data_IF_708085433041
#
_entry.id   IF_708085433041
#
_cell.length_a   1.000
_cell.length_b   1.000
_cell.length_c   1.000
_cell.angle_alpha   90.00
_cell.angle_beta   90.00
_cell.angle_gamma   90.00
#
_symmetry.space_group_name_H-M   'P 1'
#
loop_
_entity.id
_entity.type
_entity.pdbx_description
1 polymer ?
#
# COMPACT_ATOMS: atom_id res chain seq x y z
N UNK A 1 7.10 -14.37 10.86
CA UNK A 1 6.54 -13.98 9.44
C UNK A 1 6.69 -12.94 9.15
N UNK A 2 7.59 -12.22 8.33
CA UNK A 2 7.40 -10.78 7.48
C UNK A 2 6.87 -10.61 6.50
N UNK A 3 5.80 -10.13 6.34
CA UNK A 3 4.64 -9.79 5.51
C UNK A 3 5.14 -8.48 4.92
N UNK A 4 4.67 -8.18 3.40
CA UNK A 4 4.88 -6.73 2.97
C UNK A 4 6.12 -5.76 3.50
N UNK A 5 7.16 -6.39 3.74
CA UNK A 5 8.49 -5.32 4.30
C UNK A 5 8.49 -4.81 2.63
N UNK A 6 8.72 -3.09 3.41
CA UNK A 6 9.47 -2.95 2.62
C UNK A 6 11.23 -2.81 2.43
N UNK A 7 11.49 -3.16 1.41
CA UNK A 7 12.95 -3.07 1.21
C UNK A 7 13.52 -2.15 0.75
N UNK A 8 13.02 -0.49 1.14
CA UNK A 8 13.76 0.76 0.66
C UNK A 8 14.19 0.75 2.01
N UNK A 9 13.92 1.09 2.61
CA UNK A 9 14.04 1.69 4.24
C UNK A 9 13.29 1.48 5.39
N UNK A 10 13.61 1.56 6.39
CA UNK A 10 12.82 1.43 7.67
C UNK A 10 11.27 2.33 7.38
N UNK A 11 10.98 2.35 6.63
CA UNK A 11 9.17 3.39 6.75
C UNK A 11 8.52 1.78 6.55
N UNK A 12 6.95 2.39 7.09
CA UNK A 12 6.27 1.75 6.67
C UNK A 12 5.06 1.73 5.51
N UNK A 13 4.35 0.69 5.54
CA UNK A 13 2.66 1.21 4.84
C UNK A 13 2.18 1.45 5.60
N UNK A 14 1.30 2.46 5.05
CA UNK A 14 0.33 3.36 5.92
C UNK A 14 -0.74 3.81 5.09
N UNK A 15 -1.79 4.61 5.36
CA UNK A 15 -3.02 4.97 5.13
C UNK A 15 -3.85 4.42 4.11
N UNK A 16 -3.83 3.44 4.29
CA UNK A 16 -4.90 2.17 2.89
C UNK A 16 -6.00 3.06 2.78
N UNK A 17 -6.49 2.62 1.64
CA UNK A 17 -7.78 3.00 1.45
C UNK A 17 -8.14 1.88 -0.50
N UNK A 18 -9.28 2.00 -0.36
CA UNK A 18 -9.93 1.59 -1.57
C UNK A 18 -10.68 2.01 -2.57
N UNK A 19 -10.66 2.04 -3.72
CA UNK A 19 -11.46 2.64 -4.82
C UNK A 19 -12.90 2.35 -4.66
N UNK A 20 -14.10 3.12 -4.68
CA UNK A 20 -15.25 2.84 -4.81
C UNK A 20 -15.92 1.15 -5.24
N UNK A 21 -14.91 0.62 -6.45
CA UNK A 21 -15.33 -0.35 -7.17
C UNK A 21 -14.85 -1.77 -6.37
N UNK A 22 -13.85 -1.43 -5.55
CA UNK A 22 -13.00 -2.40 -4.78
C UNK A 22 -12.15 -2.74 -5.73
N UNK A 23 -11.66 -2.54 -7.05
CA UNK A 23 -10.74 -3.16 -7.47
C UNK A 23 -9.21 -2.55 -7.48
N UNK A 24 -8.94 -1.73 -6.74
CA UNK A 24 -8.02 -0.74 -6.40
C UNK A 24 -7.82 -1.05 -5.03
N UNK A 25 -6.95 -0.98 -4.32
CA UNK A 25 -6.44 -0.85 -3.10
C UNK A 25 -5.27 0.38 -3.25
N UNK A 26 -5.53 1.67 -2.93
CA UNK A 26 -4.18 2.88 -2.41
C UNK A 26 -3.50 2.76 -1.13
N UNK A 27 -2.23 2.40 -0.95
CA UNK A 27 -1.43 2.40 0.03
C UNK A 27 -0.15 3.42 -0.16
N UNK A 28 0.47 3.79 1.04
CA UNK A 28 1.64 4.96 1.10
C UNK A 28 3.17 3.96 1.83
N UNK A 29 4.16 4.63 1.37
CA UNK A 29 4.96 4.08 2.39
C UNK A 29 5.98 5.82 2.26
N UNK A 30 5.51 6.70 3.85
CA UNK A 30 5.75 8.37 4.25
C UNK A 30 6.96 8.85 3.83
N UNK A 31 8.16 8.18 3.92
CA UNK A 31 9.45 8.11 3.56
C UNK A 31 9.82 7.26 2.64
N UNK A 32 10.34 7.37 1.70
CA UNK A 32 10.02 9.14 0.40
C UNK A 32 9.11 9.37 0.04
N UNK A 33 7.89 8.59 0.69
CA UNK A 33 6.63 9.60 0.05
C UNK A 33 6.32 8.90 -1.71
N UNK A 34 5.98 7.57 -1.54
CA UNK A 34 5.39 6.97 -2.33
C UNK A 34 4.14 6.61 -2.30
N UNK A 35 3.58 6.15 -3.34
CA UNK A 35 1.93 5.86 -3.23
C UNK A 35 1.94 4.58 -4.60
N UNK A 36 1.59 3.30 -4.04
CA UNK A 36 1.08 2.14 -4.40
C UNK A 36 -0.17 2.65 -4.77
N UNK A 37 -0.76 2.13 -6.27
CA UNK A 37 -1.92 1.23 -6.68
C UNK A 37 -2.09 -0.02 -7.04
N UNK A 38 -2.45 -1.00 -5.87
CA UNK A 38 -2.49 -2.41 -5.90
C UNK A 38 -4.13 -3.26 -6.45
N UNK A 39 -3.70 -3.37 -7.99
CA UNK A 39 -5.35 -4.57 -8.47
C UNK A 39 -5.27 -5.29 -7.64
N UNK A 40 -6.51 -5.76 -7.21
CA UNK A 40 -7.00 -6.86 -7.01
C UNK A 40 -8.47 -6.75 -6.41
N UNK A 41 -8.79 -8.24 -5.78
CA UNK A 41 -10.38 -8.18 -5.52
C UNK A 41 -9.99 -8.04 -4.13
N UNK A 42 -10.37 -6.46 -3.31
CA UNK A 42 -10.52 -6.12 -2.18
C UNK A 42 -11.74 -6.14 -1.85
N UNK A 43 -13.14 -6.64 -2.31
CA UNK A 43 -14.42 -6.95 -1.69
C UNK A 43 -14.36 -8.12 -2.21
#
# INVERSE_FOLDING_TARGET
YQLARNAINSSEFAGACFSPNGRIMFVNIQEPGITFAIVGPWV
#
